data_IF_511894494137
#
_entry.id   IF_511894494137
#
_cell.length_a   1.000
_cell.length_b   1.000
_cell.length_c   1.000
_cell.angle_alpha   90.00
_cell.angle_beta   90.00
_cell.angle_gamma   90.00
#
_symmetry.space_group_name_H-M   'P 1'
#
loop_
_entity.id
_entity.type
_entity.pdbx_description
1 polymer ?
#
# COMPACT_ATOMS: atom_id res chain seq x y z
N UNK A 1 17.76 -18.90 19.90
CA UNK A 1 16.64 -17.78 19.37
C UNK A 1 16.64 -17.94 17.29
N UNK A 2 15.38 -18.72 16.95
CA UNK A 2 14.93 -18.43 15.90
C UNK A 2 14.64 -17.39 15.49
N UNK A 3 15.54 -16.04 15.27
CA UNK A 3 14.82 -14.72 14.75
C UNK A 3 14.35 -14.72 13.20
N UNK A 4 13.55 -15.88 12.87
CA UNK A 4 13.03 -15.99 11.48
C UNK A 4 11.72 -15.97 11.78
N UNK A 5 10.58 -15.59 12.67
CA UNK A 5 9.45 -15.73 12.66
C UNK A 5 8.96 -14.13 13.09
N UNK A 6 9.42 -12.81 12.99
CA UNK A 6 9.16 -11.49 13.29
C UNK A 6 9.61 -10.98 11.95
N UNK A 7 10.22 -11.10 10.28
CA UNK A 7 10.18 -10.22 9.20
C UNK A 7 8.59 -10.22 8.85
N UNK A 8 8.62 -8.64 9.00
CA UNK A 8 7.04 -8.69 8.53
C UNK A 8 7.82 -8.92 6.59
N UNK A 9 6.50 -9.54 5.94
CA UNK A 9 6.68 -10.52 4.88
C UNK A 9 5.82 -9.36 3.63
N UNK A 10 5.74 -9.24 2.71
CA UNK A 10 5.09 -8.47 2.05
C UNK A 10 4.27 -9.00 1.00
N UNK A 11 3.05 -8.66 0.85
CA UNK A 11 1.81 -9.08 0.12
C UNK A 11 1.59 -8.78 -1.24
N UNK A 12 0.90 -8.79 -2.21
CA UNK A 12 0.26 -8.51 -3.12
C UNK A 12 -0.92 -7.27 -2.69
N UNK A 13 -0.74 -6.38 -3.28
CA UNK A 13 -2.10 -5.61 -2.93
C UNK A 13 -2.10 -4.82 -1.31
N UNK A 14 -0.99 -4.52 -1.40
CA UNK A 14 -0.44 -3.44 0.51
C UNK A 14 -1.02 -2.31 0.60
N UNK A 15 -1.02 -1.53 -0.54
CA UNK A 15 -1.80 -0.33 -0.97
C UNK A 15 -3.20 -0.62 -0.83
N UNK A 16 -4.09 0.47 0.06
CA UNK A 16 -5.48 0.51 -0.17
C UNK A 16 -5.78 1.81 -0.08
N UNK A 17 -6.98 2.15 -0.46
CA UNK A 17 -7.45 3.28 -0.20
C UNK A 17 -8.23 3.29 1.25
N UNK A 18 -8.34 4.86 1.54
CA UNK A 18 -9.03 5.01 2.85
C UNK A 18 -9.56 6.57 3.36
N UNK A 19 -10.92 6.51 2.76
CA UNK A 19 -11.24 7.86 3.11
C UNK A 19 -11.07 8.35 4.46
N UNK A 20 -10.98 9.93 4.38
CA UNK A 20 -10.87 10.35 5.49
C UNK A 20 -11.47 11.97 5.50
N UNK A 21 -12.78 12.59 6.07
CA UNK A 21 -13.50 13.77 5.99
C UNK A 21 -13.30 13.94 4.61
N UNK A 22 -12.64 14.87 3.63
CA UNK A 22 -12.94 15.05 2.87
C UNK A 22 -11.72 14.82 1.28
N UNK A 23 -11.00 14.32 1.91
CA UNK A 23 -9.79 13.41 1.03
C UNK A 23 -9.88 11.92 1.30
N UNK A 24 -8.97 11.22 0.09
CA UNK A 24 -8.67 9.92 0.15
C UNK A 24 -7.26 9.65 0.60
N UNK A 25 -7.02 8.84 1.94
CA UNK A 25 -5.42 8.60 1.35
C UNK A 25 -5.23 7.16 0.75
N UNK A 26 -3.83 7.13 0.23
CA UNK A 26 -3.29 5.75 0.33
C UNK A 26 -2.62 5.26 1.53
N UNK A 27 -2.54 4.26 1.66
CA UNK A 27 -2.14 3.69 3.06
C UNK A 27 -1.31 2.35 2.79
N UNK A 28 -0.16 2.45 3.13
CA UNK A 28 1.27 1.24 3.21
C UNK A 28 0.47 0.40 4.27
N UNK A 29 0.08 -0.76 3.96
CA UNK A 29 -0.11 -1.93 4.53
C UNK A 29 0.74 -2.07 5.48
N UNK A 30 2.03 -2.56 5.07
CA UNK A 30 3.59 -2.77 5.25
C UNK A 30 3.86 -2.10 6.76
N UNK A 31 4.34 -0.88 6.48
CA UNK A 31 4.85 0.38 7.49
C UNK A 31 3.35 0.77 8.57
N UNK A 32 2.32 0.74 7.59
CA UNK A 32 1.20 1.35 8.38
C UNK A 32 1.18 3.16 8.26
N UNK A 33 1.85 3.37 7.23
CA UNK A 33 2.01 5.15 7.35
C UNK A 33 1.24 5.29 5.71
N UNK A 34 1.10 6.77 5.66
CA UNK A 34 0.13 7.04 4.59
C UNK A 34 1.47 7.10 3.32
N UNK A 35 1.15 6.97 2.59
CA UNK A 35 1.82 6.77 0.73
C UNK A 35 1.22 8.08 -0.03
N UNK A 36 0.36 8.02 -0.21
CA UNK A 36 -0.38 9.37 -0.80
C UNK A 36 -1.63 10.34 -0.05
N UNK A 37 -1.63 11.29 -0.52
CA UNK A 37 -3.48 12.13 0.16
C UNK A 37 -3.61 12.37 -1.09
N UNK A 38 -4.69 12.24 -1.89
CA UNK A 38 -5.50 12.53 -3.01
C UNK A 38 -6.70 13.30 -2.95
N UNK A 39 -7.27 14.10 -3.27
CA UNK A 39 -8.80 14.83 -3.04
C UNK A 39 -9.98 14.03 -3.41
N UNK A 40 -9.52 13.18 -4.42
CA UNK A 40 -10.53 12.37 -5.30
C UNK A 40 -10.28 11.26 -5.19
N UNK A 41 -11.19 10.00 -4.75
CA UNK A 41 -11.40 8.68 -5.08
C UNK A 41 -10.48 8.05 -6.24
N UNK A 42 -10.73 8.40 -7.22
CA UNK A 42 -10.56 7.46 -8.68
C UNK A 42 -8.93 8.12 -8.51
N UNK A 43 -8.59 8.72 -7.81
CA UNK A 43 -6.73 9.77 -7.95
C UNK A 43 -6.24 8.58 -6.95
N UNK A 44 -6.99 8.61 -6.13
CA UNK A 44 -6.71 7.54 -4.67
C UNK A 44 -6.32 6.16 -5.20
N UNK A 45 -7.47 5.37 -6.08
CA UNK A 45 -7.39 3.97 -6.16
C UNK A 45 -6.41 4.28 -7.18
N UNK A 46 -6.85 5.08 -8.65
CA UNK A 46 -5.33 4.94 -8.95
C UNK A 46 -3.93 4.96 -9.23
N UNK A 47 -3.46 5.71 -7.78
CA UNK A 47 -2.24 5.65 -7.01
C UNK A 47 -1.85 4.24 -6.25
N UNK A 48 -2.88 3.76 -5.41
CA UNK A 48 -3.07 2.50 -4.89
C UNK A 48 -2.74 1.62 -6.03
N UNK A 49 -3.13 1.66 -7.22
CA UNK A 49 -2.90 0.43 -8.16
C UNK A 49 -1.36 0.72 -8.81
N UNK A 50 -1.17 1.34 -9.01
CA UNK A 50 0.29 1.98 -9.62
C UNK A 50 0.98 1.41 -8.15
N UNK A 51 1.33 2.12 -7.29
CA UNK A 51 1.89 1.44 -6.17
C UNK A 51 1.71 0.02 -6.09
N UNK A 52 1.26 -0.71 -6.19
CA UNK A 52 0.88 -2.11 -5.90
C UNK A 52 1.62 -2.93 -7.06
N UNK A 53 1.24 -2.29 -8.54
CA UNK A 53 2.23 -2.70 -9.37
C UNK A 53 3.45 -2.61 -9.43
N UNK A 54 3.75 -1.62 -8.67
CA UNK A 54 5.91 -1.41 -8.77
C UNK A 54 6.02 -2.55 -7.71
N UNK A 55 5.24 -2.43 -6.38
CA UNK A 55 5.42 -3.38 -5.16
C UNK A 55 5.69 -4.77 -5.93
N UNK A 56 4.73 -5.42 -6.66
CA UNK A 56 4.58 -7.00 -7.17
C UNK A 56 5.79 -6.96 -8.08
N UNK A 57 6.11 -6.13 -9.27
CA UNK A 57 7.02 -5.80 -10.06
C UNK A 57 8.36 -6.43 -9.45
N UNK A 58 8.46 -5.49 -8.20
CA UNK A 58 9.95 -5.23 -7.46
C UNK A 58 10.22 -6.65 -6.96
N UNK A 59 8.92 -7.27 -6.03
CA UNK A 59 9.37 -8.32 -5.38
C UNK A 59 9.08 -9.51 -6.14
N UNK A 60 8.43 -9.79 -7.30
CA UNK A 60 8.29 -10.93 -8.09
C UNK A 60 7.37 -11.31 -7.39
N UNK A 61 6.17 -10.74 -6.76
CA UNK A 61 5.19 -11.60 -6.33
C UNK A 61 4.23 -12.12 -7.06
N UNK A 62 4.36 -13.26 -7.35
CA UNK A 62 3.22 -14.10 -8.79
C UNK A 62 1.26 -13.63 -8.10
#
# INVERSE_FOLDING_TARGET
MKATSYMKQHKANEFYVKKSRDYYMVIDGYDKNMASLEVKEEAANKVAAELNEMRVKRLNIA
#
